data_IF_633000779784
#
_entry.id   IF_633000779784
#
_cell.length_a   1.000
_cell.length_b   1.000
_cell.length_c   1.000
_cell.angle_alpha   90.00
_cell.angle_beta   90.00
_cell.angle_gamma   90.00
#
_symmetry.space_group_name_H-M   'P 1'
#
loop_
_entity.id
_entity.type
_entity.pdbx_description
1 polymer ?
#
# COMPACT_ATOMS: atom_id res chain seq x y z
N UNK A 1 -33.19 11.55 -14.53
CA UNK A 1 -33.83 11.42 -13.88
C UNK A 1 -33.38 11.83 -12.65
N UNK A 2 -33.38 12.91 -11.65
CA UNK A 2 -33.07 13.14 -10.59
C UNK A 2 -32.85 11.77 -8.91
N UNK A 3 -31.53 11.78 -8.90
CA UNK A 3 -31.60 10.95 -7.73
C UNK A 3 -32.09 11.40 -6.69
N UNK A 4 -32.70 10.46 -5.78
CA UNK A 4 -33.77 10.73 -4.64
C UNK A 4 -32.43 10.82 -3.46
N UNK A 5 -32.47 11.79 -2.82
CA UNK A 5 -31.04 12.27 -1.73
C UNK A 5 -30.99 11.48 -1.02
N UNK A 6 -31.81 10.00 -0.51
CA UNK A 6 -31.31 8.92 -0.13
C UNK A 6 -30.38 7.71 -0.62
N UNK A 7 -30.34 8.11 -1.98
CA UNK A 7 -29.78 7.41 -3.26
C UNK A 7 -28.05 8.13 -3.14
N UNK A 8 -28.29 9.55 -3.02
CA UNK A 8 -26.87 10.57 -3.16
C UNK A 8 -26.06 10.29 -1.80
N UNK A 9 -26.95 10.03 -0.70
CA UNK A 9 -26.15 9.98 0.67
C UNK A 9 -25.57 8.70 0.84
N UNK A 10 -26.29 7.85 0.24
CA UNK A 10 -25.51 6.37 0.45
C UNK A 10 -24.37 6.18 -0.60
N UNK A 11 -24.91 6.84 -2.06
CA UNK A 11 -23.53 7.09 -2.54
C UNK A 11 -22.26 7.15 -2.44
N UNK A 12 -22.20 8.65 -1.52
CA UNK A 12 -21.08 9.54 -0.84
C UNK A 12 -20.60 8.76 0.59
N UNK A 13 -21.53 7.97 1.24
CA UNK A 13 -20.91 7.11 2.27
C UNK A 13 -20.33 6.11 1.46
N UNK A 14 -20.60 5.24 0.61
CA UNK A 14 -19.66 4.28 0.09
C UNK A 14 -18.75 4.69 -0.39
N UNK A 15 -18.45 6.12 -1.69
CA UNK A 15 -17.86 6.63 -1.58
C UNK A 15 -16.41 7.03 -0.80
N UNK A 16 -16.63 7.61 0.27
CA UNK A 16 -15.98 7.88 1.52
C UNK A 16 -15.08 6.67 1.88
N UNK A 17 -15.75 5.58 2.09
CA UNK A 17 -15.12 4.20 2.94
C UNK A 17 -13.82 3.76 1.31
N UNK A 18 -14.07 3.65 0.00
CA UNK A 18 -12.83 4.02 -0.69
C UNK A 18 -11.94 5.04 -0.37
N UNK A 19 -11.76 6.20 -0.13
CA UNK A 19 -10.98 7.02 -0.12
C UNK A 19 -10.81 7.34 0.87
N UNK A 20 -11.29 6.35 2.34
CA UNK A 20 -10.44 6.36 3.47
C UNK A 20 -9.60 5.12 3.69
N UNK A 21 -9.60 4.31 2.57
CA UNK A 21 -8.97 3.10 2.21
C UNK A 21 -8.01 3.32 1.34
N UNK A 22 -7.59 4.44 1.08
CA UNK A 22 -6.48 4.95 -0.03
C UNK A 22 -5.39 5.87 0.86
N UNK A 23 -3.85 5.39 0.22
CA UNK A 23 -2.86 5.71 0.99
C UNK A 23 -2.73 7.75 0.81
N UNK A 24 -3.34 8.03 -0.18
CA UNK A 24 -3.00 9.41 -0.32
C UNK A 24 -4.39 9.82 0.37
N UNK A 25 -5.36 9.53 1.09
CA UNK A 25 -6.54 10.14 2.22
C UNK A 25 -6.61 9.56 3.17
N UNK A 26 -5.21 8.96 3.88
CA UNK A 26 -5.13 8.55 5.11
C UNK A 26 -5.10 9.32 5.86
N UNK A 27 -5.99 9.72 6.78
CA UNK A 27 -6.34 10.24 8.19
C UNK A 27 -6.80 11.79 8.10
N UNK A 28 -7.60 11.71 6.48
CA UNK A 28 -8.35 12.93 6.12
C UNK A 28 -9.55 12.96 7.23
N UNK A 29 -10.07 14.17 7.32
CA UNK A 29 -11.42 14.26 8.03
C UNK A 29 -12.58 13.96 7.16
N UNK A 30 -13.18 13.54 8.16
CA UNK A 30 -14.36 12.95 7.27
C UNK A 30 -15.49 13.81 6.76
N UNK A 31 -15.34 15.22 7.12
CA UNK A 31 -15.81 16.32 5.64
C UNK A 31 -15.01 16.47 4.85
N UNK A 32 -13.58 16.60 4.90
CA UNK A 32 -12.67 16.68 3.36
C UNK A 32 -13.45 15.51 2.37
N UNK A 33 -13.21 14.24 3.04
CA UNK A 33 -13.70 12.83 2.17
C UNK A 33 -14.93 13.54 1.95
N UNK A 34 -16.17 13.59 2.46
CA UNK A 34 -17.30 14.27 1.90
C UNK A 34 -17.15 14.83 0.76
N UNK A 35 -16.37 15.83 0.66
CA UNK A 35 -16.48 16.85 -0.68
C UNK A 35 -15.86 16.33 -1.49
N UNK A 36 -14.58 15.40 -1.59
CA UNK A 36 -14.09 14.66 -2.60
C UNK A 36 -14.78 13.42 -3.02
N UNK A 37 -15.63 12.95 -2.08
CA UNK A 37 -16.41 12.19 -2.67
C UNK A 37 -18.03 13.04 -3.86
N UNK A 38 -18.44 14.08 -3.41
CA UNK A 38 -19.42 14.63 -3.88
C UNK A 38 -19.15 14.57 -5.51
N UNK A 39 -17.95 15.18 -5.90
CA UNK A 39 -17.34 15.25 -7.22
C UNK A 39 -16.75 14.00 -8.20
N UNK A 40 -16.51 13.31 -6.83
CA UNK A 40 -16.01 11.91 -7.88
C UNK A 40 -17.18 11.09 -7.99
N UNK A 41 -16.24 10.46 -9.56
CA UNK A 41 -17.18 9.75 -10.63
C UNK A 41 -16.67 7.97 -10.63
N UNK A 42 -17.31 7.23 -10.35
CA UNK A 42 -17.30 5.96 -10.41
C UNK A 42 -17.02 4.98 -11.70
N UNK A 43 -16.43 4.64 -12.60
CA UNK A 43 -15.73 4.52 -14.04
C UNK A 43 -15.63 2.41 -13.94
N UNK A 44 -16.54 1.99 -14.04
CA UNK A 44 -16.15 0.30 -14.67
C UNK A 44 -15.47 -0.20 -15.96
N UNK A 45 -14.33 -0.86 -15.98
CA UNK A 45 -13.60 -1.22 -16.68
C UNK A 45 -13.66 -2.75 -17.04
N UNK A 46 -14.35 -3.02 -18.14
CA UNK A 46 -14.09 -4.30 -18.51
C UNK A 46 -12.24 -4.89 -18.97
N UNK A 47 -12.00 -5.91 -18.73
CA UNK A 47 -10.73 -6.58 -18.94
C UNK A 47 -10.31 -5.64 -20.23
N UNK A 48 -8.94 -5.76 -20.71
CA UNK A 48 -8.45 -4.68 -21.85
C UNK A 48 -9.08 -3.53 -22.20
N UNK A 49 -9.98 -2.85 -21.50
CA UNK A 49 -10.23 -1.22 -21.59
C UNK A 49 -8.86 -0.48 -20.98
N UNK A 50 -8.73 0.59 -21.64
CA UNK A 50 -7.74 1.53 -21.39
C UNK A 50 -8.60 2.89 -20.60
N UNK A 51 -8.08 3.07 -19.80
CA UNK A 51 -8.16 4.16 -18.77
C UNK A 51 -8.00 5.64 -19.36
N UNK A 52 -7.11 5.44 -20.02
CA UNK A 52 -6.46 6.82 -20.67
C UNK A 52 -5.16 6.13 -21.26
N UNK A 53 -4.47 7.17 -22.42
CA UNK A 53 -3.52 6.50 -23.47
C UNK A 53 -1.98 8.11 -22.70
N UNK A 54 -0.82 7.71 -23.41
CA UNK A 54 0.10 8.11 -22.98
C UNK A 54 -0.09 9.95 -23.53
N UNK A 55 -0.15 10.80 -22.88
CA UNK A 55 0.00 12.33 -24.17
C UNK A 55 -1.64 12.85 -23.62
N UNK A 56 -2.49 11.51 -23.45
CA UNK A 56 -3.98 12.05 -23.42
C UNK A 56 -4.08 13.13 -21.88
N UNK A 57 -4.81 14.51 -22.43
CA UNK A 57 -5.21 15.69 -21.43
C UNK A 57 -6.08 14.86 -20.41
N UNK A 58 -5.39 15.18 -18.90
CA UNK A 58 -5.53 14.82 -17.76
C UNK A 58 -6.79 15.22 -17.27
N UNK A 59 -8.17 14.49 -17.28
CA UNK A 59 -9.04 14.49 -16.75
C UNK A 59 -9.11 14.62 -14.82
N UNK A 60 -7.80 13.86 -14.25
CA UNK A 60 -7.94 14.06 -12.89
C UNK A 60 -6.71 13.17 -13.02
N UNK A 61 -6.94 12.07 -11.38
CA UNK A 61 -6.63 11.20 -10.84
C UNK A 61 -7.04 10.10 -10.56
N UNK A 62 -6.91 8.82 -10.28
CA UNK A 62 -7.38 7.85 -10.21
C UNK A 62 -7.59 6.84 -8.78
N UNK A 63 -8.31 6.00 -8.27
CA UNK A 63 -8.31 5.66 -7.42
C UNK A 63 -8.44 4.27 -7.64
N UNK A 64 -7.83 3.07 -7.47
CA UNK A 64 -8.63 1.69 -7.89
C UNK A 64 -9.56 1.19 -6.88
N UNK A 65 -11.25 0.76 -7.04
CA UNK A 65 -11.68 0.58 -6.17
C UNK A 65 -12.09 -1.13 -6.12
N UNK A 66 -11.79 -1.59 -7.45
CA UNK A 66 -11.31 -2.89 -7.09
C UNK A 66 -10.82 -3.51 -8.80
N UNK A 67 -10.48 -4.48 -8.58
CA UNK A 67 -9.28 -4.89 -9.78
C UNK A 67 -8.24 -4.57 -9.99
N UNK A 68 -7.41 -4.27 -11.19
CA UNK A 68 -6.20 -4.34 -11.51
C UNK A 68 -6.25 -3.49 -12.52
N UNK A 69 -4.87 -2.86 -12.86
CA UNK A 69 -4.71 -2.20 -13.61
C UNK A 69 -3.03 -1.67 -14.24
N UNK A 70 -3.29 -1.69 -14.75
CA UNK A 70 -1.47 -2.41 -15.68
C UNK A 70 -1.39 -0.49 -16.11
N UNK A 71 -0.07 0.37 -15.80
CA UNK A 71 0.34 1.06 -15.96
C UNK A 71 1.66 0.77 -16.86
N UNK A 72 1.65 1.03 -18.19
CA UNK A 72 2.59 0.82 -19.08
C UNK A 72 3.39 2.23 -19.89
N UNK A 73 4.75 1.78 -20.35
CA UNK A 73 4.76 2.92 -21.91
C UNK A 73 4.60 1.69 -23.22
N UNK A 74 4.70 2.06 -24.26
CA UNK A 74 5.21 1.11 -25.47
C UNK A 74 6.39 2.18 -26.21
N UNK A 75 7.46 1.37 -26.47
CA UNK A 75 8.77 1.48 -27.11
C UNK A 75 8.45 1.84 -28.55
N UNK A 76 8.96 2.77 -29.45
CA UNK A 76 9.06 2.98 -30.50
C UNK A 76 8.82 1.91 -31.22
N UNK A 77 9.56 0.46 -31.06
CA UNK A 77 9.35 -1.12 -31.50
C UNK A 77 8.54 -1.99 -30.88
N UNK A 78 7.29 -0.56 -30.38
CA UNK A 78 5.89 -1.53 -30.15
C UNK A 78 5.89 -2.66 -28.82
N UNK A 79 7.05 -2.31 -28.25
CA UNK A 79 7.21 -3.17 -26.65
C UNK A 79 6.90 -2.21 -25.72
N UNK A 80 5.96 -3.10 -25.09
CA UNK A 80 5.28 -2.70 -24.05
C UNK A 80 6.36 -3.17 -22.60
N UNK A 81 6.51 -2.17 -21.92
CA UNK A 81 7.25 -1.99 -20.87
C UNK A 81 6.17 -1.85 -19.01
N UNK A 82 5.85 -2.77 -18.24
CA UNK A 82 5.02 -2.23 -17.73
C UNK A 82 5.85 -1.64 -16.85
N UNK A 83 5.16 -0.53 -16.03
CA UNK A 83 5.92 0.50 -14.78
C UNK A 83 5.26 -0.10 -13.76
N UNK A 84 3.74 -0.60 -13.59
CA UNK A 84 3.85 -0.89 -12.25
C UNK A 84 1.71 -1.18 -12.47
N UNK A 85 1.43 -2.68 -11.55
CA UNK A 85 0.68 -2.47 -11.78
C UNK A 85 -0.26 -2.31 -10.46
N UNK A 86 -1.54 -1.62 -10.72
CA UNK A 86 -2.15 -0.91 -9.40
C UNK A 86 -3.49 -1.48 -8.94
N UNK A 87 -3.55 -1.65 -7.57
CA UNK A 87 -4.81 -2.82 -7.08
C UNK A 87 -5.33 -1.88 -6.55
N UNK A 88 -6.74 -2.55 -5.96
CA UNK A 88 -7.11 -1.65 -4.78
C UNK A 88 -7.06 -1.29 -3.69
N UNK A 89 -7.31 0.04 -3.73
CA UNK A 89 -7.02 0.98 -2.45
C UNK A 89 -5.61 1.36 -2.69
N UNK A 90 -5.08 1.50 -3.99
CA UNK A 90 -4.10 2.40 -4.98
C UNK A 90 -4.59 3.10 -5.59
N UNK A 91 -3.69 4.51 -5.92
CA UNK A 91 -4.22 5.57 -6.02
C UNK A 91 -3.32 5.44 -7.71
N UNK A 92 -3.39 6.14 -8.63
CA UNK A 92 -2.98 6.57 -10.19
C UNK A 92 -2.77 7.71 -10.43
N UNK A 93 -1.88 8.12 -11.43
CA UNK A 93 -2.00 9.59 -12.05
C UNK A 93 -1.66 10.44 -11.12
N UNK A 94 -2.09 10.83 -10.12
CA UNK A 94 -1.78 12.14 -9.66
C UNK A 94 -0.49 13.20 -9.83
N UNK A 95 0.78 12.50 -10.52
CA UNK A 95 1.59 13.91 -11.34
C UNK A 95 0.73 14.45 -12.79
N UNK A 96 0.01 13.72 -13.31
CA UNK A 96 -0.60 14.26 -13.73
C UNK A 96 -1.72 15.56 -14.00
N UNK A 97 -1.87 15.84 -12.21
CA UNK A 97 -2.51 16.99 -11.83
C UNK A 97 -1.71 18.27 -12.20
N UNK A 98 -0.45 18.13 -12.09
CA UNK A 98 0.68 19.35 -12.50
C UNK A 98 1.10 18.95 -13.93
N UNK A 99 1.13 17.81 -14.66
CA UNK A 99 1.85 18.06 -15.67
C UNK A 99 0.92 18.96 -17.10
N UNK A 100 1.73 19.47 -17.91
CA UNK A 100 0.93 20.16 -19.25
C UNK A 100 0.76 19.38 -20.46
N UNK A 101 1.78 18.26 -20.02
CA UNK A 101 1.91 17.35 -21.22
C UNK A 101 0.76 16.21 -21.35
N UNK A 102 -0.22 16.11 -20.01
CA UNK A 102 -0.99 14.75 -19.93
C UNK A 102 -0.74 14.10 -18.95
N UNK A 103 -1.53 12.79 -19.36
CA UNK A 103 -0.83 11.79 -18.52
C UNK A 103 0.39 11.11 -18.86
N UNK A 104 1.55 10.25 -17.90
CA UNK A 104 3.05 10.83 -18.75
C UNK A 104 3.42 8.62 -19.41
N UNK A 105 1.84 7.92 -19.05
CA UNK A 105 2.03 6.46 -19.28
C UNK A 105 0.60 5.96 -19.85
N UNK A 106 0.57 4.54 -20.54
CA UNK A 106 -0.81 4.09 -20.46
C UNK A 106 -1.14 3.53 -19.59
N UNK A 107 -2.32 3.44 -18.97
CA UNK A 107 -3.50 2.54 -18.20
C UNK A 107 -4.23 1.84 -18.57
N UNK A 108 -4.38 0.50 -18.65
CA UNK A 108 -5.44 -0.48 -19.06
C UNK A 108 -5.39 -1.29 -17.80
N UNK A 109 -6.86 -2.07 -17.99
CA UNK A 109 -7.34 -2.73 -16.99
C UNK A 109 -6.85 -4.22 -17.05
N UNK A 110 -6.41 -5.30 -16.68
CA UNK A 110 -6.35 -6.33 -16.35
C UNK A 110 -7.35 -7.53 -16.48
N UNK A 111 -8.30 -6.78 -15.39
CA UNK A 111 -9.54 -7.62 -15.53
C UNK A 111 -10.35 -6.77 -14.88
N UNK A 112 -11.80 -7.47 -14.79
CA UNK A 112 -13.14 -6.33 -14.61
C UNK A 112 -12.65 -5.79 -13.41
N UNK A 113 -12.66 -4.21 -13.23
CA UNK A 113 -12.03 -3.50 -12.72
C UNK A 113 -13.27 -2.07 -12.56
N UNK A 114 -13.01 -1.60 -11.52
CA UNK A 114 -14.21 -0.53 -10.91
C UNK A 114 -12.69 0.83 -10.21
N UNK A 115 -13.05 1.56 -10.79
CA UNK A 115 -11.96 3.10 -10.64
C UNK A 115 -12.99 4.42 -10.09
N UNK A 116 -12.44 5.23 -9.23
CA UNK A 116 -13.20 5.92 -8.83
C UNK A 116 -12.13 7.69 -9.32
N UNK A 117 -12.89 8.29 -10.22
CA UNK A 117 -11.95 9.12 -10.99
C UNK A 117 -12.10 10.43 -9.97
N UNK A 118 -11.00 11.25 -9.75
CA UNK A 118 -11.07 12.27 -8.89
C UNK A 118 -10.69 13.85 -10.09
N UNK A 119 -11.28 14.30 -10.36
CA UNK A 119 -11.81 15.05 -11.68
C UNK A 119 -10.52 16.16 -11.08
N UNK A 120 -9.90 16.63 -12.15
CA UNK A 120 -8.96 17.97 -11.82
C UNK A 120 -9.27 19.06 -11.34
N UNK A 121 -10.14 19.41 -12.32
CA UNK A 121 -10.88 21.03 -12.07
C UNK A 121 -11.66 21.17 -10.48
N UNK A 122 -12.39 20.07 -9.98
CA UNK A 122 -12.68 19.98 -8.95
C UNK A 122 -11.60 19.91 -7.61
N UNK A 123 -10.96 19.11 -7.47
CA UNK A 123 -9.45 18.52 -6.66
C UNK A 123 -8.72 20.01 -6.70
N UNK A 124 -8.55 20.65 -7.53
CA UNK A 124 -7.70 22.26 -7.50
C UNK A 124 -8.53 23.38 -6.81
N UNK A 125 -9.63 23.50 -7.28
CA UNK A 125 -10.32 24.44 -6.71
C UNK A 125 -10.49 24.12 -5.35
N UNK A 126 -11.04 22.89 -5.17
CA UNK A 126 -10.84 22.69 -3.48
C UNK A 126 -9.69 22.95 -2.75
N UNK A 127 -8.45 22.48 -3.43
CA UNK A 127 -6.62 22.78 -2.48
C UNK A 127 -6.85 24.70 -2.75
N UNK A 128 -7.02 24.47 -3.77
CA UNK A 128 -7.15 26.37 -3.51
C UNK A 128 -8.08 27.18 -2.45
N UNK A 129 -9.13 26.76 -2.14
CA UNK A 129 -9.86 27.40 -1.33
C UNK A 129 -9.74 26.02 0.07
N UNK A 130 -8.83 25.41 0.09
CA UNK A 130 -8.37 24.94 1.44
C UNK A 130 -6.95 24.38 1.53
N UNK A 131 -5.76 25.40 1.74
CA UNK A 131 -4.80 24.69 1.30
C UNK A 131 -4.12 24.09 1.97
N UNK A 132 -4.77 23.54 3.53
CA UNK A 132 -4.74 22.79 4.60
C UNK A 132 -4.92 21.20 4.15
N UNK A 133 -5.64 20.89 2.99
CA UNK A 133 -6.03 20.25 2.40
C UNK A 133 -4.57 19.21 1.75
N UNK A 134 -4.00 20.02 0.99
CA UNK A 134 -2.64 19.60 0.14
C UNK A 134 -1.82 19.16 0.91
N UNK A 135 -1.73 19.97 2.50
CA UNK A 135 -0.33 19.49 4.01
C UNK A 135 -0.82 17.75 4.16
N UNK A 136 -2.32 18.28 4.37
CA UNK A 136 -2.50 16.63 4.94
C UNK A 136 -2.24 15.72 3.60
N UNK A 137 -2.62 15.78 2.32
CA UNK A 137 -2.40 15.13 1.64
C UNK A 137 -0.53 14.28 1.32
N UNK A 138 -0.25 15.88 1.70
CA UNK A 138 1.50 15.45 1.63
C UNK A 138 1.95 14.82 2.96
N UNK A 139 1.15 14.97 3.88
CA UNK A 139 1.52 14.30 5.12
C UNK A 139 1.44 12.90 5.35
N UNK A 140 0.31 12.74 4.12
CA UNK A 140 0.08 11.24 4.34
C UNK A 140 0.62 10.40 3.20
N UNK A 141 1.16 10.89 2.24
CA UNK A 141 2.17 10.37 1.14
C UNK A 141 3.63 10.38 1.79
N UNK A 142 4.06 11.43 2.78
CA UNK A 142 5.54 11.32 3.57
C UNK A 142 5.48 10.31 4.37
N UNK A 143 4.28 10.09 5.04
CA UNK A 143 4.40 8.69 6.22
C UNK A 143 4.43 7.78 5.26
N UNK A 144 3.86 7.32 4.54
CA UNK A 144 3.48 6.30 3.25
C UNK A 144 5.03 5.97 2.94
N UNK A 145 5.25 7.24 2.39
CA UNK A 145 7.19 6.80 1.92
C UNK A 145 7.75 6.81 3.16
N UNK A 146 8.06 7.13 4.32
CA UNK A 146 8.59 6.62 5.66
C UNK A 146 8.44 5.51 5.86
N UNK A 147 7.10 4.32 5.65
CA UNK A 147 7.01 3.49 5.48
C UNK A 147 7.75 2.34 4.55
N UNK A 148 7.80 2.46 3.60
CA UNK A 148 8.51 1.90 2.03
C UNK A 148 10.07 2.28 2.29
N UNK A 149 10.31 3.21 2.73
CA UNK A 149 11.84 3.32 2.82
C UNK A 149 12.30 2.50 4.30
N UNK A 150 11.87 2.35 5.46
CA UNK A 150 12.07 1.58 6.62
C UNK A 150 11.87 0.03 6.08
N UNK A 151 11.04 -0.33 4.48
CA UNK A 151 11.24 -1.63 4.46
C UNK A 151 11.99 -2.25 3.53
N UNK A 152 12.80 -0.92 2.93
CA UNK A 152 13.80 -0.95 2.29
C UNK A 152 15.18 -1.18 3.06
N UNK A 153 14.83 -0.20 4.06
CA UNK A 153 16.73 -0.28 4.52
C UNK A 153 16.37 -1.81 5.89
N UNK A 154 15.31 -2.28 6.13
CA UNK A 154 14.97 -3.72 6.64
C UNK A 154 16.07 -4.72 5.32
N UNK A 155 15.29 -4.87 4.11
CA UNK A 155 15.55 -5.41 3.14
C UNK A 155 16.96 -5.35 2.92
N UNK A 156 17.52 -3.90 2.61
CA UNK A 156 18.67 -4.18 2.46
C UNK A 156 19.74 -3.47 3.84
N UNK A 157 19.66 -3.18 4.49
CA UNK A 157 20.97 -2.75 5.56
C UNK A 157 20.59 -4.23 7.06
N UNK A 158 19.56 -4.62 6.93
CA UNK A 158 19.62 -6.18 7.87
C UNK A 158 19.84 -7.64 7.53
N UNK A 159 19.84 -7.88 7.80
CA UNK A 159 20.24 -9.75 7.50
C UNK A 159 19.01 -10.34 7.71
N UNK A 160 18.65 -11.32 7.25
CA UNK A 160 17.64 -12.37 7.93
C UNK A 160 17.70 -12.47 9.13
N UNK A 161 18.61 -13.46 9.87
CA UNK A 161 18.78 -12.99 10.90
C UNK A 161 17.89 -12.06 11.99
N UNK A 162 18.69 -10.89 11.49
CA UNK A 162 18.14 -9.45 12.42
C UNK A 162 16.63 -9.03 11.48
N UNK A 163 16.33 -9.20 10.40
CA UNK A 163 15.04 -9.27 10.16
C UNK A 163 13.81 -10.03 11.10
N UNK A 164 14.21 -11.45 11.08
CA UNK A 164 13.37 -12.41 12.11
C UNK A 164 13.37 -12.19 13.30
N UNK A 165 14.30 -11.61 14.10
CA UNK A 165 14.66 -10.70 15.23
C UNK A 165 13.63 -10.27 15.62
N UNK A 166 13.58 -8.91 14.75
CA UNK A 166 12.67 -7.74 14.73
C UNK A 166 11.25 -8.16 14.91
N UNK A 167 11.27 -9.08 14.01
CA UNK A 167 9.46 -9.48 13.63
C UNK A 167 9.37 -10.00 14.77
N UNK A 168 10.21 -10.94 15.40
CA UNK A 168 10.12 -12.08 16.88
C UNK A 168 10.18 -10.83 17.98
N UNK A 169 10.41 -9.84 18.11
CA UNK A 169 10.21 -9.20 19.26
C UNK A 169 9.30 -7.87 19.08
N UNK A 170 8.46 -7.54 17.84
CA UNK A 170 7.67 -7.05 17.43
C UNK A 170 6.15 -7.57 17.77
N UNK A 171 6.11 -8.67 17.23
CA UNK A 171 4.95 -9.56 17.85
C UNK A 171 5.17 -10.65 18.76
N UNK A 172 6.42 -10.86 19.52
CA UNK A 172 5.88 -11.57 20.62
C UNK A 172 5.48 -10.40 22.16
N UNK A 173 6.11 -9.13 21.57
CA UNK A 173 5.70 -8.25 22.83
C UNK A 173 3.85 -8.18 23.12
N UNK A 174 3.35 -8.31 21.82
CA UNK A 174 1.90 -8.30 22.11
C UNK A 174 1.14 -9.69 22.32
N UNK A 175 1.89 -11.10 21.87
CA UNK A 175 1.66 -12.34 22.19
C UNK A 175 1.02 -12.43 23.61
N UNK A 176 -0.20 -12.68 24.36
CA UNK A 176 -0.25 -13.74 25.26
C UNK A 176 0.80 -14.75 25.55
N UNK A 177 1.49 -15.37 26.51
CA UNK A 177 2.45 -15.89 26.88
C UNK A 177 3.83 -16.53 25.80
N UNK A 178 3.91 -14.90 25.11
CA UNK A 178 5.04 -15.04 24.05
C UNK A 178 4.79 -15.96 22.86
N UNK A 179 3.62 -16.90 22.55
CA UNK A 179 3.30 -17.44 21.91
C UNK A 179 2.51 -16.63 20.39
N UNK A 180 3.32 -16.52 19.29
CA UNK A 180 3.08 -15.84 17.82
C UNK A 180 2.17 -16.91 16.59
N UNK A 181 1.13 -16.48 16.39
CA UNK A 181 0.71 -16.89 15.38
C UNK A 181 1.32 -16.60 13.72
N UNK A 182 1.62 -17.37 13.76
CA UNK A 182 1.95 -17.19 11.56
C UNK A 182 0.75 -16.31 10.79
N UNK A 183 1.46 -15.98 9.85
CA UNK A 183 0.06 -14.68 9.49
C UNK A 183 -0.24 -16.00 7.75
N UNK A 184 0.35 -17.39 8.25
CA UNK A 184 0.05 -17.66 6.99
C UNK A 184 0.98 -19.20 7.35
N UNK A 185 1.59 -19.96 6.17
CA UNK A 185 2.80 -20.84 6.04
C UNK A 185 4.06 -20.34 6.52
N UNK A 186 5.25 -20.92 6.64
CA UNK A 186 6.68 -20.55 6.49
C UNK A 186 6.91 -20.23 5.54
N UNK A 187 6.64 -20.12 4.61
CA UNK A 187 7.00 -20.04 2.67
C UNK A 187 5.62 -18.05 3.02
N UNK A 188 5.41 -17.81 3.54
CA UNK A 188 4.63 -16.53 3.46
C UNK A 188 5.27 -15.37 4.38
N UNK A 189 5.56 -16.08 5.62
CA UNK A 189 6.57 -15.11 6.60
C UNK A 189 8.05 -14.86 6.04
N UNK A 190 8.75 -16.16 5.12
CA UNK A 190 9.60 -16.12 4.54
C UNK A 190 9.94 -14.84 3.40
N UNK A 191 8.61 -14.69 2.74
CA UNK A 191 8.02 -13.73 1.68
C UNK A 191 8.35 -12.57 2.06
N UNK A 192 7.53 -12.27 3.77
CA UNK A 192 7.47 -11.12 4.20
C UNK A 192 8.88 -10.81 4.78
N UNK A 193 9.53 -11.47 4.95
CA UNK A 193 10.93 -10.87 5.66
C UNK A 193 12.13 -11.13 4.05
N UNK A 194 11.40 -11.35 3.46
CA UNK A 194 12.51 -11.29 1.64
C UNK A 194 13.51 -12.24 1.60
N UNK A 195 13.38 -13.24 1.74
CA UNK A 195 13.70 -14.63 1.94
C UNK A 195 13.12 -15.65 1.68
N UNK A 196 14.14 -17.11 1.39
CA UNK A 196 13.85 -17.87 0.92
C UNK A 196 13.33 -18.66 1.62
N UNK A 197 12.37 -19.51 1.89
CA UNK A 197 12.04 -20.36 2.92
C UNK A 197 12.95 -21.28 3.25
N UNK A 198 14.06 -21.41 3.22
CA UNK A 198 14.99 -22.76 3.40
C UNK A 198 15.79 -21.74 4.02
N UNK A 199 16.35 -20.52 3.67
CA UNK A 199 17.12 -19.45 4.55
C UNK A 199 16.32 -19.29 5.84
N UNK A 200 15.36 -19.22 5.97
CA UNK A 200 14.00 -18.95 7.32
C UNK A 200 14.11 -20.14 7.87
N UNK A 201 14.25 -21.28 7.36
CA UNK A 201 14.10 -22.70 7.93
C UNK A 201 15.38 -22.72 9.06
N UNK A 202 16.60 -22.54 8.36
CA UNK A 202 18.16 -22.40 8.50
C UNK A 202 17.78 -21.75 10.38
N UNK A 203 17.56 -20.09 9.62
CA UNK A 203 17.74 -19.31 10.64
C UNK A 203 16.88 -19.24 11.86
N UNK A 204 15.63 -20.25 12.22
CA UNK A 204 14.83 -20.99 12.91
C UNK A 204 15.25 -21.67 13.68
N UNK A 205 16.11 -22.82 13.13
CA UNK A 205 16.51 -23.68 13.52
C UNK A 205 17.27 -22.71 14.57
N UNK A 206 18.50 -22.24 14.25
CA UNK A 206 19.84 -21.88 14.78
C UNK A 206 19.24 -20.88 15.99
N UNK A 207 17.90 -20.40 16.08
CA UNK A 207 17.62 -19.43 16.95
C UNK A 207 16.72 -20.62 18.16
N UNK A 208 16.30 -21.63 17.48
CA UNK A 208 15.56 -22.74 18.42
C UNK A 208 16.89 -23.45 19.18
N UNK A 209 17.78 -23.85 18.64
CA UNK A 209 18.89 -24.48 19.04
C UNK A 209 19.90 -23.65 20.19
N UNK A 210 19.75 -22.42 19.98
CA UNK A 210 19.88 -21.27 21.32
C UNK A 210 18.88 -20.84 22.20
N UNK A 211 18.32 -22.33 22.33
CA UNK A 211 16.60 -21.98 23.02
C UNK A 211 16.00 -20.54 23.59
N UNK A 212 16.17 -19.86 22.59
CA UNK A 212 15.55 -18.53 22.37
C UNK A 212 14.26 -18.38 21.72
N UNK A 213 13.81 -19.78 20.86
CA UNK A 213 12.21 -19.97 20.67
C UNK A 213 12.29 -21.27 20.38
N UNK A 214 10.78 -21.81 20.47
CA UNK A 214 10.57 -22.90 19.66
C UNK A 214 9.54 -22.47 18.59
N UNK A 215 9.53 -24.04 17.64
CA UNK A 215 8.61 -23.68 16.36
C UNK A 215 7.78 -24.74 16.22
N UNK A 216 6.43 -24.84 16.36
CA UNK A 216 5.43 -25.39 15.78
C UNK A 216 5.40 -25.38 14.54
N UNK A 217 4.32 -26.03 13.82
CA UNK A 217 3.17 -25.68 12.66
C UNK A 217 3.19 -24.29 11.82
N UNK A 218 2.35 -23.87 12.69
CA UNK A 218 1.65 -22.76 12.72
C UNK A 218 1.98 -21.30 13.75
N UNK A 219 2.68 -22.10 14.54
CA UNK A 219 3.61 -20.72 15.64
C UNK A 219 4.42 -20.69 16.13
N UNK A 220 5.07 -19.22 16.38
CA UNK A 220 6.64 -19.43 16.70
C UNK A 220 6.76 -19.29 18.86
N UNK A 221 7.09 -19.86 19.60
CA UNK A 221 7.16 -18.60 20.92
C UNK A 221 8.06 -18.65 21.11
N UNK A 222 8.38 -17.23 21.49
CA UNK A 222 9.47 -17.35 22.31
C UNK A 222 9.68 -17.35 24.02
N UNK A 223 10.71 -17.73 23.79
CA UNK A 223 11.15 -18.61 25.52
C UNK A 223 12.03 -17.25 26.25
N UNK A 224 12.55 -16.77 25.73
CA UNK A 224 13.46 -15.78 26.22
C UNK A 224 13.96 -14.21 25.60
N UNK A 225 12.62 -13.52 25.60
CA UNK A 225 12.53 -12.17 25.40
C UNK A 225 13.39 -11.63 25.53
N UNK A 226 13.84 -11.08 26.52
CA UNK A 226 14.96 -10.37 27.01
C UNK A 226 16.51 -10.89 25.85
N UNK A 227 16.96 -11.74 25.91
CA UNK A 227 18.06 -12.33 25.42
C UNK A 227 18.06 -12.45 23.70
N UNK A 228 15.97 -12.21 22.91
CA UNK A 228 16.23 -12.02 22.00
C UNK A 228 16.25 -10.19 21.30
N UNK A 229 15.70 -9.56 22.41
CA UNK A 229 15.77 -7.86 22.64
C UNK A 229 17.65 -7.98 22.40
N UNK A 230 18.31 -8.08 23.31
CA UNK A 230 19.34 -7.87 23.68
C UNK A 230 20.30 -8.40 22.30
N UNK A 231 19.95 -9.53 21.65
CA UNK A 231 20.70 -10.62 20.31
C UNK A 231 20.56 -9.47 18.98
N UNK A 232 18.93 -8.31 18.58
CA UNK A 232 18.70 -7.85 18.42
C UNK A 232 19.04 -6.69 18.44
N UNK A 233 19.69 -5.66 19.10
CA UNK A 233 20.44 -4.11 19.32
C UNK A 233 21.52 -4.58 19.39
N UNK A 234 22.70 -6.18 19.72
CA UNK A 234 23.86 -6.37 18.83
C UNK A 234 24.22 -6.49 17.74
N UNK A 235 22.93 -6.61 16.77
CA UNK A 235 23.21 -6.81 14.92
C UNK A 235 22.55 -5.59 14.94
N UNK A 236 22.15 -4.88 15.15
CA UNK A 236 21.90 -3.29 14.92
C UNK A 236 22.75 -2.53 15.17
N UNK A 237 23.82 -2.12 15.79
CA UNK A 237 25.15 -1.84 16.15
C UNK A 237 25.07 -1.21 17.65
N UNK A 238 23.48 -1.12 18.01
CA UNK A 238 22.57 -0.33 19.38
C UNK A 238 23.90 -0.90 20.77
N UNK A 239 24.65 -0.32 20.62
CA UNK A 239 25.67 -0.94 22.07
C UNK A 239 25.53 0.19 23.16
#
# INVERSE_FOLDING_TARGET
MPTSPRAADLRITGLMGSLRCSQLFTGLPAEDLALIAGFSQTLPLAKDDYLFHEGEASRGFYLVQSGALNVHRVSAAGKEQVIHVFRAGESLAEAALASPTGYPANARAEEPSTVLLIPKGPILDLIGRRPDLALRMLGSMSAHLRVLVGMLDDLTLKDVETRLLNWLVKHGRAAPGGVIGLPGTKRVLAAELGTSSETLSRTLARLRDQKLITVGARTITVLAAPALAAQLSRNLGET
#
